data_IF_623606766336
#
_entry.id   IF_623606766336
#
_cell.length_a   1.000
_cell.length_b   1.000
_cell.length_c   1.000
_cell.angle_alpha   90.00
_cell.angle_beta   90.00
_cell.angle_gamma   90.00
#
_symmetry.space_group_name_H-M   'P 1'
#
loop_
_entity.id
_entity.type
_entity.pdbx_description
1 polymer ?
#
# COMPACT_ATOMS: atom_id res chain seq x y z
N UNK A 1 -11.24 4.57 -4.43
CA UNK A 1 -10.76 3.94 -3.95
C UNK A 1 -9.56 3.73 -2.85
N UNK A 2 -9.77 3.91 -1.50
CA UNK A 2 -8.54 4.19 -0.67
C UNK A 2 -8.59 3.19 0.37
N UNK A 3 -7.24 3.01 0.20
CA UNK A 3 -6.50 1.63 1.67
C UNK A 3 -6.41 2.92 2.82
N UNK A 4 -7.08 2.30 4.12
CA UNK A 4 -7.11 2.51 5.19
C UNK A 4 -5.92 1.64 6.12
N UNK A 5 -5.10 1.87 7.09
CA UNK A 5 -4.42 0.71 7.75
C UNK A 5 -5.74 -0.01 8.35
N UNK A 6 -5.05 -0.93 8.41
CA UNK A 6 -6.27 -2.29 9.28
C UNK A 6 -6.16 -1.84 10.72
N UNK A 7 -6.27 -2.26 11.73
CA UNK A 7 -6.56 -2.75 13.38
C UNK A 7 -5.23 -3.79 13.68
N UNK A 8 -4.69 -4.66 12.10
CA UNK A 8 -3.21 -5.21 12.73
C UNK A 8 -2.13 -4.60 11.66
N UNK A 9 -2.52 -3.05 11.76
CA UNK A 9 -1.08 -2.48 10.81
C UNK A 9 -0.38 -2.37 11.81
N UNK A 10 0.86 -2.63 11.85
CA UNK A 10 2.07 -2.29 13.05
C UNK A 10 2.01 -0.73 13.61
N UNK A 11 1.60 0.13 13.27
CA UNK A 11 0.75 1.58 13.00
C UNK A 11 -0.12 1.78 13.61
N UNK A 12 -0.84 1.15 13.72
CA UNK A 12 -2.05 0.85 14.06
C UNK A 12 -3.39 1.71 13.32
N UNK A 13 -4.66 1.09 13.97
CA UNK A 13 -5.63 1.67 12.92
C UNK A 13 -5.76 3.57 13.13
N UNK A 14 -5.29 4.09 12.19
CA UNK A 14 -5.87 5.47 12.20
C UNK A 14 -7.31 6.07 11.92
N UNK A 15 -8.08 5.39 11.18
CA UNK A 15 -9.18 6.40 10.53
C UNK A 15 -9.06 6.94 9.38
N UNK A 16 -7.66 7.23 8.98
CA UNK A 16 -7.70 8.13 7.64
C UNK A 16 -7.26 7.10 6.58
N UNK A 17 -7.05 7.62 5.27
CA UNK A 17 -6.82 6.55 4.47
C UNK A 17 -5.01 7.16 3.71
N UNK A 18 -4.55 6.20 4.26
CA UNK A 18 -3.03 6.31 3.74
C UNK A 18 -2.51 6.17 2.12
N UNK A 19 -3.25 5.69 1.82
CA UNK A 19 -3.39 5.69 -0.10
C UNK A 19 -4.67 6.02 -0.99
N UNK A 20 -4.39 6.14 -2.07
CA UNK A 20 -5.60 6.59 -3.14
C UNK A 20 -5.17 5.78 -3.86
N UNK A 21 -6.36 5.48 -5.01
CA UNK A 21 -5.87 4.21 -6.29
C UNK A 21 -6.52 4.79 -6.75
N UNK A 22 -6.12 5.08 -8.22
CA UNK A 22 -6.56 5.98 -9.06
C UNK A 22 -5.65 4.93 -10.49
N UNK A 23 -6.18 4.60 -11.44
CA UNK A 23 -6.42 3.38 -12.44
C UNK A 23 -5.74 1.89 -11.80
N UNK A 24 -4.67 2.03 -12.19
CA UNK A 24 -3.67 1.01 -11.46
C UNK A 24 -2.51 1.87 -10.90
N UNK A 25 -2.90 3.13 -10.02
CA UNK A 25 -1.63 3.70 -9.68
C UNK A 25 -1.83 3.92 -7.88
N UNK A 26 -0.83 3.44 -6.90
CA UNK A 26 -1.41 3.91 -5.58
C UNK A 26 -0.52 5.17 -5.51
N UNK A 27 -1.10 6.29 -5.20
CA UNK A 27 -0.42 7.58 -4.22
C UNK A 27 -0.53 7.52 -2.87
N UNK A 28 0.17 8.26 -1.80
CA UNK A 28 0.03 8.43 -0.71
C UNK A 28 -0.92 9.74 -0.70
N UNK A 29 -1.64 9.54 0.36
CA UNK A 29 -2.29 10.68 0.80
C UNK A 29 -1.85 11.88 1.43
N UNK A 30 -2.10 12.87 1.55
CA UNK A 30 -2.15 14.15 2.69
C UNK A 30 -2.10 13.59 4.01
N UNK A 31 -2.64 12.45 4.17
CA UNK A 31 -2.51 12.08 5.77
C UNK A 31 -1.86 10.82 5.80
N UNK A 32 -0.77 9.85 4.76
CA UNK A 32 0.24 8.96 4.67
C UNK A 32 1.06 9.88 5.83
N UNK A 33 1.92 9.02 6.63
CA UNK A 33 2.96 9.94 7.56
C UNK A 33 3.98 10.13 6.90
N UNK A 34 4.60 9.53 5.87
CA UNK A 34 5.38 10.66 4.29
C UNK A 34 5.24 11.71 3.74
N UNK A 35 3.85 11.81 4.01
CA UNK A 35 3.20 12.77 3.08
C UNK A 35 2.75 12.77 1.56
N UNK A 36 2.73 13.64 1.41
CA UNK A 36 2.14 13.46 -0.46
C UNK A 36 3.29 14.16 -1.35
N UNK A 37 3.24 13.27 -2.14
CA UNK A 37 3.98 13.68 -3.11
C UNK A 37 4.24 14.60 -4.95
N UNK A 38 2.69 13.99 -4.76
CA UNK A 38 2.35 14.09 -6.49
C UNK A 38 2.53 12.88 -7.66
N UNK A 39 3.24 11.92 -7.33
CA UNK A 39 3.48 10.37 -8.16
C UNK A 39 3.07 9.44 -7.04
N UNK A 40 3.34 8.19 -7.82
CA UNK A 40 2.65 6.97 -7.43
C UNK A 40 3.45 6.16 -6.55
N UNK A 41 3.36 6.34 -5.45
CA UNK A 41 4.35 5.39 -4.70
C UNK A 41 4.35 4.01 -5.38
N UNK A 42 3.48 3.01 -5.89
CA UNK A 42 3.17 2.06 -6.02
C UNK A 42 1.96 1.96 -7.44
N UNK A 43 2.15 0.74 -8.33
CA UNK A 43 1.94 0.25 -9.29
C UNK A 43 1.08 -1.69 -9.09
N UNK A 44 -0.46 -1.37 -9.32
CA UNK A 44 -0.88 -2.83 -9.12
C UNK A 44 -0.91 -3.79 -10.68
N UNK A 45 -0.53 -4.77 -10.67
CA UNK A 45 -0.48 -5.75 -11.32
C UNK A 45 -0.86 -6.83 -11.17
N UNK A 46 -2.02 -7.19 -11.70
CA UNK A 46 -2.64 -8.77 -12.00
C UNK A 46 -2.56 -8.88 -10.25
N UNK A 47 -3.47 -8.32 -9.24
CA UNK A 47 -3.56 -8.06 -7.53
C UNK A 47 -2.32 -7.94 -7.25
N UNK A 48 -1.25 -7.96 -7.48
CA UNK A 48 0.21 -7.53 -6.54
C UNK A 48 0.51 -6.18 -7.07
N UNK A 49 1.09 -5.29 -6.22
CA UNK A 49 1.71 -4.34 -5.54
C UNK A 49 2.87 -4.04 -5.39
N UNK A 50 3.61 -3.04 -6.14
CA UNK A 50 5.14 -3.23 -6.74
C UNK A 50 5.57 -1.63 -6.30
N UNK A 51 6.60 -1.53 -6.11
CA UNK A 51 7.11 -0.13 -5.70
C UNK A 51 7.62 0.60 -7.37
N UNK A 52 7.22 1.82 -7.13
CA UNK A 52 7.43 2.70 -8.55
C UNK A 52 9.23 3.21 -8.62
N UNK A 53 9.86 3.87 -9.36
CA UNK A 53 10.69 4.48 -9.26
C UNK A 53 10.63 5.90 -8.40
N UNK A 54 9.24 6.13 -8.12
CA UNK A 54 9.26 7.52 -7.14
C UNK A 54 8.98 7.14 -5.57
N UNK A 55 8.59 5.76 -5.67
CA UNK A 55 9.09 5.17 -4.15
C UNK A 55 10.24 5.44 -3.51
N UNK A 56 10.53 6.12 -2.04
CA UNK A 56 11.71 6.68 -1.43
C UNK A 56 12.22 5.22 -1.68
N UNK A 57 12.04 3.66 -1.58
CA UNK A 57 13.15 2.98 -1.32
C UNK A 57 13.38 2.35 -3.00
N UNK A 58 13.33 3.25 -3.49
CA UNK A 58 12.98 3.09 -5.44
C UNK A 58 11.99 1.56 -5.56
N UNK A 59 12.21 1.13 -7.13
CA UNK A 59 11.86 -0.06 -8.23
C UNK A 59 12.13 -0.82 -7.27
N UNK A 60 11.08 -1.92 -7.27
CA UNK A 60 11.86 -3.59 -7.26
C UNK A 60 11.03 -4.00 -8.11
N UNK A 61 11.41 -5.41 -8.79
CA UNK A 61 11.05 -6.59 -9.40
C UNK A 61 10.10 -7.23 -7.98
N UNK A 62 9.68 -7.07 -7.06
CA UNK A 62 9.00 -7.39 -6.39
C UNK A 62 7.89 -7.26 -6.01
N UNK A 63 7.22 -7.75 -5.89
CA UNK A 63 5.56 -7.26 -5.12
C UNK A 63 5.68 -6.94 -3.20
N UNK A 64 5.58 -5.59 -3.51
CA UNK A 64 5.41 -5.49 -1.59
C UNK A 64 4.17 -6.11 -1.13
N UNK A 65 3.15 -5.80 -1.88
CA UNK A 65 1.96 -6.05 -1.61
C UNK A 65 1.02 -7.22 -2.37
N UNK A 66 0.03 -7.54 -1.94
CA UNK A 66 -0.79 -8.71 -2.53
C UNK A 66 -2.55 -8.24 -2.01
N UNK A 67 -3.27 -7.94 -2.74
CA UNK A 67 -4.67 -7.55 -2.80
C UNK A 67 -5.58 -8.92 -3.00
N UNK A 68 -6.12 -9.09 -1.62
CA UNK A 68 -7.27 -10.42 -1.54
C UNK A 68 -8.49 -10.18 -1.39
N UNK A 69 -9.67 -9.74 -2.12
CA UNK A 69 -10.53 -9.55 -1.97
C UNK A 69 -10.75 -7.41 -1.46
N UNK A 70 -10.95 -7.39 -0.92
CA UNK A 70 -11.39 -6.26 -0.02
C UNK A 70 -9.63 -5.53 1.02
N UNK A 71 -8.51 -6.43 1.17
CA UNK A 71 -7.64 -6.64 1.83
C UNK A 71 -6.47 -6.55 1.02
N UNK A 72 -5.30 -5.83 1.73
CA UNK A 72 -3.97 -5.94 1.39
C UNK A 72 -2.95 -5.90 2.79
N UNK A 73 -2.34 -7.56 2.23
CA UNK A 73 -1.44 -8.05 2.59
C UNK A 73 0.25 -7.87 2.81
N UNK A 74 0.93 -7.55 3.26
CA UNK A 74 2.75 -7.95 3.25
C UNK A 74 2.92 -9.00 2.70
N UNK A 75 3.62 -9.19 1.29
CA UNK A 75 4.65 -10.24 1.17
C UNK A 75 5.78 -10.73 1.32
N UNK A 76 6.27 -11.67 1.28
CA UNK A 76 7.59 -12.00 1.43
C UNK A 76 8.78 -11.19 1.49
N UNK A 77 8.66 -10.46 0.30
CA UNK A 77 9.29 -9.33 -0.31
C UNK A 77 9.54 -7.74 0.24
N UNK A 78 8.19 -7.75 0.88
CA UNK A 78 8.11 -6.68 1.51
C UNK A 78 9.16 -6.19 2.79
N UNK A 79 10.07 -4.80 2.75
CA UNK A 79 11.12 -5.14 3.97
C UNK A 79 10.84 -5.16 5.30
N UNK A 80 9.13 -5.65 5.45
CA UNK A 80 8.77 -5.67 6.78
C UNK A 80 9.06 -7.04 7.15
N UNK A 81 9.27 -7.91 6.01
CA UNK A 81 8.44 -9.36 5.94
C UNK A 81 6.79 -9.70 5.51
N UNK A 82 6.33 -10.74 5.58
CA UNK A 82 4.99 -10.75 5.31
C UNK A 82 4.21 -11.51 7.09
N UNK A 83 3.86 -10.91 7.25
CA UNK A 83 2.24 -11.60 8.26
C UNK A 83 0.96 -11.64 7.40
N UNK A 84 0.55 -12.82 8.42
CA UNK A 84 -0.42 -13.52 7.86
C UNK A 84 -1.91 -12.55 7.73
N UNK A 85 -1.59 -11.36 8.44
CA UNK A 85 -2.56 -10.21 8.67
C UNK A 85 -2.85 -9.43 7.75
N UNK A 86 -3.78 -8.83 7.28
CA UNK A 86 -3.78 -7.54 6.18
C UNK A 86 -3.13 -6.37 7.11
N UNK A 87 -2.60 -5.54 6.07
CA UNK A 87 -1.97 -4.38 6.50
C UNK A 87 -3.32 -2.79 6.67
N UNK A 88 -3.95 -3.37 5.44
CA UNK A 88 -4.52 -1.94 4.77
C UNK A 88 -6.06 -2.75 4.29
N UNK A 89 -7.14 -2.13 4.61
CA UNK A 89 -8.46 -2.54 4.04
C UNK A 89 -8.77 -1.60 3.43
N UNK A 90 -9.32 -1.86 2.00
CA UNK A 90 -9.70 -0.97 0.85
C UNK A 90 -11.27 -0.72 0.91
N UNK A 91 -11.62 0.71 0.60
CA UNK A 91 -12.77 1.43 0.43
C UNK A 91 -13.11 2.36 -0.15
N UNK A 92 -14.65 2.15 -0.69
CA UNK A 92 -14.35 3.10 -2.39
C UNK A 92 -14.24 4.52 -2.21
#
# INVERSE_FOLDING_TARGET
MKWYTAVTHPQGFTGLPWFEVRGNQVYNTVTHPDGFTGLPAFEIRGGRVYTTVSHPAGFTGLPWYEIRGSQVYNTVSHPNGSNGLPWFDIRP
#
